data_IF_982020674265
#
_entry.id   IF_982020674265
#
_cell.length_a   1.000
_cell.length_b   1.000
_cell.length_c   1.000
_cell.angle_alpha   90.00
_cell.angle_beta   90.00
_cell.angle_gamma   90.00
#
_symmetry.space_group_name_H-M   'P 1'
#
loop_
_entity.id
_entity.type
_entity.pdbx_description
1 polymer ?
#
# COMPACT_ATOMS: atom_id res chain seq x y z
N UNK A 1 -25.94 36.22 19.35
CA UNK A 1 -25.19 35.46 18.14
C UNK A 1 -24.20 34.45 18.89
N UNK A 2 -23.26 34.56 19.75
CA UNK A 2 -22.60 33.77 20.64
C UNK A 2 -22.76 32.21 20.93
N UNK A 3 -23.72 32.43 21.08
CA UNK A 3 -24.47 31.06 21.88
C UNK A 3 -24.48 29.74 20.96
N UNK A 4 -24.85 30.07 19.58
CA UNK A 4 -25.60 29.21 18.71
C UNK A 4 -24.33 28.69 18.08
N UNK A 5 -22.96 29.22 18.69
CA UNK A 5 -21.75 28.44 17.22
C UNK A 5 -21.03 27.49 18.54
N UNK A 6 -21.62 26.96 20.35
CA UNK A 6 -20.95 26.36 21.34
C UNK A 6 -21.91 24.94 20.95
N UNK A 7 -23.04 24.74 20.51
CA UNK A 7 -23.89 23.91 20.81
C UNK A 7 -23.59 23.20 19.25
N UNK A 8 -23.01 23.50 18.49
CA UNK A 8 -22.25 22.89 17.14
C UNK A 8 -21.09 22.03 17.43
N UNK A 9 -20.62 22.19 18.60
CA UNK A 9 -19.19 21.47 18.65
C UNK A 9 -19.63 20.02 19.37
N UNK A 10 -20.64 19.31 19.68
CA UNK A 10 -21.13 18.41 20.93
C UNK A 10 -21.61 16.97 20.03
N UNK A 11 -21.87 17.26 18.96
CA UNK A 11 -22.36 16.33 18.25
C UNK A 11 -21.66 14.94 17.13
N UNK A 12 -20.44 15.84 17.45
CA UNK A 12 -19.48 15.05 16.01
C UNK A 12 -18.71 14.12 16.62
N UNK A 13 -18.43 13.72 18.01
CA UNK A 13 -17.40 13.20 18.61
C UNK A 13 -17.35 11.70 18.67
N UNK A 14 -17.99 10.81 18.25
CA UNK A 14 -17.80 9.13 17.98
C UNK A 14 -16.63 8.43 17.13
N UNK A 15 -16.76 9.27 16.41
CA UNK A 15 -16.10 8.64 15.23
C UNK A 15 -15.39 10.01 14.13
N UNK A 16 -15.09 11.00 14.78
CA UNK A 16 -14.29 11.88 13.40
C UNK A 16 -12.81 11.14 13.67
N UNK A 17 -12.09 11.21 12.68
CA UNK A 17 -10.69 11.04 12.75
C UNK A 17 -10.13 12.05 12.05
N UNK A 18 -10.21 12.98 11.60
CA UNK A 18 -10.38 14.03 10.83
C UNK A 18 -9.07 15.15 11.82
N UNK A 19 -7.91 15.81 11.10
CA UNK A 19 -7.26 16.45 11.89
C UNK A 19 -6.69 17.56 10.62
N UNK A 20 -6.41 18.57 11.40
CA UNK A 20 -5.49 19.91 10.92
C UNK A 20 -4.69 19.36 9.78
N UNK A 21 -4.17 19.73 8.99
CA UNK A 21 -3.06 19.02 8.14
C UNK A 21 -1.94 19.36 8.84
N UNK A 22 -0.72 18.76 8.86
CA UNK A 22 0.39 19.33 9.59
C UNK A 22 1.22 20.02 8.29
N UNK A 23 2.18 20.64 8.69
CA UNK A 23 2.91 21.70 7.46
C UNK A 23 3.86 20.84 6.96
N UNK A 24 3.96 21.01 5.39
CA UNK A 24 4.71 19.92 5.07
C UNK A 24 6.30 19.80 5.05
N UNK A 25 6.66 18.66 5.81
CA UNK A 25 7.96 18.31 6.16
C UNK A 25 8.88 17.96 4.86
N UNK A 26 8.44 17.80 4.11
CA UNK A 26 9.56 17.30 2.67
C UNK A 26 10.25 17.52 2.28
N UNK A 27 10.85 16.70 1.78
CA UNK A 27 12.43 16.89 1.12
C UNK A 27 12.24 18.48 0.05
N UNK A 28 13.37 18.81 -0.29
CA UNK A 28 13.11 19.80 -1.10
C UNK A 28 14.51 20.07 -2.23
N UNK A 29 14.13 20.60 -3.31
CA UNK A 29 15.32 20.72 -4.40
C UNK A 29 15.47 19.58 -5.10
N UNK A 30 16.65 19.28 -5.02
CA UNK A 30 17.60 18.28 -5.44
C UNK A 30 17.50 16.55 -4.80
N UNK A 31 17.19 16.92 -3.15
CA UNK A 31 16.74 15.60 -2.69
C UNK A 31 15.21 14.92 -2.76
N UNK A 32 14.40 15.87 -2.87
CA UNK A 32 13.11 15.34 -3.43
C UNK A 32 13.11 14.35 -4.54
N UNK A 33 13.81 15.27 -5.52
CA UNK A 33 14.17 14.56 -6.75
C UNK A 33 14.83 12.60 -6.48
N UNK A 34 15.49 13.09 -5.85
CA UNK A 34 16.53 11.61 -5.54
C UNK A 34 15.67 10.63 -4.87
N UNK A 35 14.70 11.05 -3.53
CA UNK A 35 13.89 10.43 -2.82
C UNK A 35 12.85 9.49 -4.01
N UNK A 36 12.45 10.39 -4.80
CA UNK A 36 11.09 10.37 -6.12
C UNK A 36 12.06 8.94 -6.68
N UNK A 37 13.02 8.89 -7.12
CA UNK A 37 14.02 8.18 -8.24
C UNK A 37 13.72 6.67 -7.17
N UNK A 38 14.49 6.81 -5.75
CA UNK A 38 14.93 6.20 -5.07
C UNK A 38 13.52 5.22 -5.05
N UNK A 39 12.42 5.65 -4.62
CA UNK A 39 10.91 5.17 -4.28
C UNK A 39 11.02 4.60 -5.17
N UNK A 40 10.87 4.58 -6.62
CA UNK A 40 10.61 4.03 -7.90
C UNK A 40 11.20 3.12 -8.01
N UNK A 41 12.83 3.00 -8.14
CA UNK A 41 13.78 2.01 -8.49
C UNK A 41 14.26 0.61 -7.41
N UNK A 42 14.10 1.12 -6.06
CA UNK A 42 14.27 -0.26 -5.26
C UNK A 42 13.25 -1.28 -5.08
N UNK A 43 12.01 -0.68 -5.30
CA UNK A 43 10.94 -1.74 -5.05
C UNK A 43 10.79 -2.66 -6.78
N UNK A 44 11.39 -2.27 -7.59
CA UNK A 44 11.51 -2.99 -8.99
C UNK A 44 12.94 -3.93 -9.16
N UNK A 45 14.34 -2.71 -8.50
CA UNK A 45 15.09 -3.67 -8.46
C UNK A 45 15.47 -4.81 -7.98
N UNK A 46 14.57 -4.64 -6.91
CA UNK A 46 14.61 -6.15 -5.76
C UNK A 46 13.45 -6.96 -5.89
N UNK A 47 12.55 -6.29 -6.59
CA UNK A 47 11.44 -7.32 -7.18
C UNK A 47 11.51 -8.98 -7.31
N UNK A 48 12.47 -9.04 -8.72
CA UNK A 48 12.54 -10.50 -8.84
C UNK A 48 13.33 -11.44 -7.38
N UNK A 49 14.69 -10.50 -6.57
CA UNK A 49 15.69 -11.35 -5.88
C UNK A 49 14.87 -11.23 -4.99
N UNK A 50 14.30 -10.70 -4.39
CA UNK A 50 13.30 -10.90 -2.85
C UNK A 50 12.05 -11.74 -3.09
N UNK A 51 11.47 -11.56 -4.39
CA UNK A 51 10.45 -12.76 -4.39
C UNK A 51 11.10 -13.86 -4.92
N UNK A 52 12.26 -14.16 -5.45
CA UNK A 52 12.62 -15.36 -5.31
C UNK A 52 13.26 -16.27 -3.89
N UNK A 53 13.95 -14.99 -3.24
CA UNK A 53 14.06 -15.66 -1.67
C UNK A 53 13.37 -16.10 -1.22
N UNK A 54 12.08 -15.17 -0.89
CA UNK A 54 10.74 -15.92 -0.13
C UNK A 54 10.08 -16.85 -0.91
N UNK A 55 10.05 -17.46 -2.05
CA UNK A 55 9.46 -18.41 -2.67
C UNK A 55 10.42 -19.72 -2.52
N UNK A 56 11.52 -19.15 -2.03
CA UNK A 56 12.59 -20.27 -2.17
C UNK A 56 12.83 -20.73 -0.43
N UNK A 57 13.03 -20.03 0.60
CA UNK A 57 13.39 -19.84 2.02
C UNK A 57 12.47 -19.78 2.99
N UNK A 58 11.05 -19.27 2.78
CA UNK A 58 9.57 -19.45 3.38
C UNK A 58 9.08 -20.75 3.24
N UNK A 59 9.26 -21.65 4.15
CA UNK A 59 8.58 -22.81 4.19
C UNK A 59 7.01 -23.04 3.99
N UNK A 60 6.35 -24.01 3.04
CA UNK A 60 5.40 -23.84 2.71
C UNK A 60 5.07 -24.85 4.05
N UNK A 61 3.64 -24.27 4.91
CA UNK A 61 3.32 -25.27 5.58
C UNK A 61 2.16 -24.46 6.45
N UNK A 62 1.43 -24.68 7.81
CA UNK A 62 0.19 -24.12 7.89
C UNK A 62 0.07 -22.82 8.04
N UNK A 63 1.67 -21.70 8.45
CA UNK A 63 1.70 -20.61 8.44
C UNK A 63 1.95 -19.84 7.76
N UNK A 64 2.41 -20.36 6.80
CA UNK A 64 2.80 -19.73 5.01
C UNK A 64 2.73 -20.81 4.04
N UNK A 65 1.42 -20.92 3.31
CA UNK A 65 0.94 -22.08 2.41
C UNK A 65 0.79 -22.16 1.29
N UNK A 66 1.28 -20.26 0.78
CA UNK A 66 0.87 -19.90 -0.14
C UNK A 66 2.29 -19.04 -0.60
N UNK A 67 2.62 -19.87 -1.83
CA UNK A 67 4.40 -19.84 -2.35
C UNK A 67 4.90 -18.24 -3.02
N UNK A 68 4.08 -17.30 -4.00
CA UNK A 68 3.80 -16.85 -4.36
C UNK A 68 3.96 -15.77 -3.25
N UNK A 69 2.62 -16.07 -2.22
CA UNK A 69 2.45 -14.68 -1.33
C UNK A 69 3.72 -14.56 -0.20
N UNK A 70 4.70 -15.69 -0.11
CA UNK A 70 5.53 -15.76 0.35
C UNK A 70 6.61 -14.86 -0.22
N UNK A 71 7.05 -14.84 -1.57
CA UNK A 71 7.68 -14.00 -2.37
C UNK A 71 7.30 -12.92 -2.17
N UNK A 72 6.28 -12.18 -2.34
CA UNK A 72 5.56 -10.92 -2.19
C UNK A 72 5.94 -10.12 -0.48
N UNK A 73 5.18 -11.34 0.57
CA UNK A 73 5.66 -10.94 1.77
C UNK A 73 7.40 -10.79 1.91
N UNK A 74 7.98 -11.22 1.57
CA UNK A 74 9.61 -10.92 1.83
C UNK A 74 10.04 -9.71 0.85
N UNK A 75 9.41 -9.57 0.05
CA UNK A 75 9.73 -8.13 -1.36
C UNK A 75 9.27 -7.14 -0.33
N UNK A 76 8.18 -7.21 0.53
CA UNK A 76 7.30 -6.05 1.11
C UNK A 76 8.32 -5.71 2.20
N UNK A 77 8.59 -6.87 3.03
CA UNK A 77 9.34 -6.57 4.12
C UNK A 77 11.24 -5.97 4.21
N UNK A 78 11.41 -6.32 2.84
CA UNK A 78 12.50 -5.96 2.29
C UNK A 78 12.64 -4.46 1.89
N UNK A 79 11.31 -4.18 1.01
CA UNK A 79 11.23 -2.45 0.73
C UNK A 79 10.66 -2.07 2.51
N UNK A 80 10.06 -2.45 3.64
CA UNK A 80 9.74 -1.29 4.07
C UNK A 80 10.94 -1.22 5.15
N UNK A 81 11.92 -2.59 5.28
CA UNK A 81 13.18 -2.27 5.80
C UNK A 81 14.07 -1.32 5.37
N UNK A 82 14.22 -0.82 4.05
CA UNK A 82 15.07 0.07 3.00
C UNK A 82 14.20 1.24 3.17
N UNK A 83 13.13 1.43 3.12
CA UNK A 83 11.78 2.56 3.22
C UNK A 83 12.39 3.50 4.88
N UNK A 84 12.23 2.57 5.78
CA UNK A 84 13.13 2.74 7.42
C UNK A 84 14.15 3.42 7.31
N UNK A 85 15.09 2.60 6.51
CA UNK A 85 16.55 3.36 6.53
C UNK A 85 16.76 4.69 6.19
N UNK A 86 16.05 4.38 4.96
CA UNK A 86 16.09 5.85 4.33
C UNK A 86 16.04 6.44 4.84
N UNK A 87 14.66 6.63 5.43
CA UNK A 87 13.64 7.11 5.98
C UNK A 87 14.47 7.95 6.97
N UNK A 88 15.13 7.07 8.18
CA UNK A 88 15.75 7.39 9.22
C UNK A 88 17.01 8.06 9.17
N UNK A 89 17.72 8.08 7.88
CA UNK A 89 19.06 8.51 7.50
C UNK A 89 18.74 9.90 7.50
N UNK A 90 17.82 10.24 6.31
CA UNK A 90 17.29 11.59 5.63
C UNK A 90 16.22 12.54 7.65
N UNK A 91 15.95 11.54 8.34
CA UNK A 91 15.59 12.70 9.51
C UNK A 91 16.18 12.56 10.40
N UNK A 92 17.67 12.38 10.48
CA UNK A 92 18.61 12.53 11.30
C UNK A 92 19.18 13.03 10.87
N UNK A 93 19.85 13.11 9.81
CA UNK A 93 20.88 14.10 8.92
C UNK A 93 19.99 15.45 8.91
N UNK A 94 18.65 15.31 8.65
CA UNK A 94 17.85 16.82 8.57
C UNK A 94 17.87 17.62 9.75
N UNK A 95 18.01 17.03 10.82
CA UNK A 95 17.87 17.63 12.15
C UNK A 95 16.24 17.86 12.24
N UNK A 96 15.34 17.19 11.74
CA UNK A 96 13.84 17.15 11.74
C UNK A 96 13.06 17.06 13.02
N UNK A 97 13.33 16.94 14.33
CA UNK A 97 13.61 16.95 15.37
C UNK A 97 12.14 15.63 15.43
N UNK A 98 11.46 15.58 16.61
CA UNK A 98 10.55 14.09 16.81
C UNK A 98 9.28 13.93 16.97
N UNK A 99 8.82 15.13 15.86
CA UNK A 99 7.32 14.99 15.90
C UNK A 99 6.81 14.33 15.12
N UNK A 100 6.10 13.45 15.05
CA UNK A 100 5.77 12.32 13.99
C UNK A 100 4.52 12.82 13.05
N UNK A 101 3.93 13.72 13.88
CA UNK A 101 2.40 14.31 13.35
C UNK A 101 2.88 14.90 12.25
N UNK A 102 4.07 15.38 11.69
CA UNK A 102 4.65 15.69 10.65
C UNK A 102 4.67 15.08 9.20
N UNK A 103 5.03 13.69 9.36
CA UNK A 103 4.32 13.06 8.80
C UNK A 103 3.26 12.16 8.43
N UNK A 104 2.51 12.39 9.41
CA UNK A 104 0.79 12.04 9.50
C UNK A 104 0.50 10.78 10.47
N UNK A 105 1.67 10.38 11.00
CA UNK A 105 1.78 9.66 11.77
C UNK A 105 1.33 10.23 13.30
N UNK A 106 0.83 11.21 14.02
CA UNK A 106 0.03 11.96 14.38
C UNK A 106 -1.39 10.89 15.33
N UNK A 107 -0.75 10.53 16.61
CA UNK A 107 -1.98 9.42 17.19
C UNK A 107 -2.97 10.35 18.56
N UNK A 108 -2.68 11.73 18.36
CA UNK A 108 -3.66 12.44 19.61
C UNK A 108 -4.06 11.68 20.50
N UNK A 109 -5.45 11.23 20.52
CA UNK A 109 -6.45 10.73 21.19
C UNK A 109 -5.29 8.99 21.69
N UNK A 110 -4.02 8.48 21.23
CA UNK A 110 -3.58 7.35 21.26
C UNK A 110 -3.93 5.90 20.20
N UNK A 111 -4.00 5.25 20.76
CA UNK A 111 -4.58 4.10 20.45
C UNK A 111 -6.05 4.13 20.13
N UNK A 112 -7.06 4.24 20.39
CA UNK A 112 -8.25 4.84 19.89
C UNK A 112 -8.00 5.71 18.68
N UNK A 113 -7.30 6.71 18.05
CA UNK A 113 -7.12 6.62 16.73
C UNK A 113 -6.92 5.74 15.88
N UNK A 114 -5.72 5.18 15.50
CA UNK A 114 -5.51 3.72 15.40
C UNK A 114 -6.64 2.65 15.66
N UNK A 115 -7.36 2.79 16.47
CA UNK A 115 -8.56 1.57 16.57
C UNK A 115 -9.62 2.23 15.63
N UNK A 116 -9.95 3.30 15.58
CA UNK A 116 -10.89 4.11 14.30
C UNK A 116 -10.45 3.57 13.34
N UNK A 117 -8.91 3.72 13.08
CA UNK A 117 -8.63 3.97 11.96
C UNK A 117 -8.63 2.44 11.36
N UNK A 118 -8.17 1.44 11.82
CA UNK A 118 -8.34 0.07 11.64
C UNK A 118 -10.22 -0.34 11.73
N UNK A 119 -10.90 -0.15 12.36
CA UNK A 119 -12.11 -0.24 12.10
C UNK A 119 -12.66 0.07 10.87
N UNK A 120 -12.46 1.56 10.92
CA UNK A 120 -12.88 2.05 9.15
C UNK A 120 -12.47 1.61 8.43
N UNK A 121 -11.01 0.79 8.31
CA UNK A 121 -10.55 0.63 7.24
C UNK A 121 -11.21 -1.36 6.73
N UNK A 122 -11.44 -1.86 8.05
CA UNK A 122 -12.57 -2.71 8.13
C UNK A 122 -14.09 -2.70 7.42
N UNK A 123 -14.61 -2.11 7.77
CA UNK A 123 -15.98 -1.32 7.26
C UNK A 123 -15.90 -1.05 5.53
N UNK A 124 -14.87 -0.36 5.03
CA UNK A 124 -14.62 -0.20 3.86
C UNK A 124 -14.15 -1.06 3.18
N UNK A 125 -13.07 -2.11 3.22
CA UNK A 125 -12.62 -3.13 2.55
C UNK A 125 -13.93 -4.31 2.81
N UNK A 126 -14.45 -4.51 3.82
CA UNK A 126 -15.77 -5.14 4.03
C UNK A 126 -16.71 -5.20 3.00
N UNK A 127 -17.17 -3.59 2.90
CA UNK A 127 -18.01 -2.71 2.06
C UNK A 127 -17.75 -3.54 0.73
N UNK A 128 -16.45 -2.86 0.30
CA UNK A 128 -16.03 -3.39 -1.05
C UNK A 128 -15.95 -4.85 -1.50
N UNK A 129 -15.56 -6.03 -0.71
CA UNK A 129 -16.22 -7.04 -0.83
C UNK A 129 -17.36 -7.36 -0.61
N UNK A 130 -18.20 -7.13 -0.41
CA UNK A 130 -19.43 -7.20 -0.19
C UNK A 130 -20.45 -6.61 -1.72
N UNK A 131 -20.03 -5.66 -1.87
CA UNK A 131 -19.94 -5.22 -3.09
C UNK A 131 -19.68 -6.18 -4.40
N UNK A 132 -18.61 -6.40 -4.45
CA UNK A 132 -17.82 -7.61 -5.07
C UNK A 132 -18.93 -8.80 -5.12
N UNK A 133 -19.40 -9.25 -3.87
CA UNK A 133 -20.31 -10.83 -3.90
C UNK A 133 -21.64 -10.19 -4.43
N UNK A 134 -21.99 -8.86 -3.96
CA UNK A 134 -23.70 -8.44 -4.68
C UNK A 134 -23.42 -8.62 -6.10
N UNK A 135 -22.95 -8.29 -6.43
CA UNK A 135 -22.13 -7.77 -8.43
C UNK A 135 -21.92 -9.20 -8.96
N UNK A 136 -21.03 -10.28 -8.10
CA UNK A 136 -21.38 -11.69 -8.23
C UNK A 136 -22.55 -12.44 -8.55
N UNK A 137 -23.38 -12.37 -7.30
CA UNK A 137 -24.48 -12.70 -7.28
C UNK A 137 -25.53 -12.69 -8.15
N UNK A 138 -25.49 -11.07 -8.92
CA UNK A 138 -26.54 -10.36 -9.31
C UNK A 138 -26.74 -10.60 -10.99
N UNK A 139 -24.92 -10.48 -11.26
CA UNK A 139 -24.58 -10.46 -12.78
C UNK A 139 -23.25 -11.70 -13.28
N UNK A 140 -23.57 -12.32 -12.31
CA UNK A 140 -22.66 -13.55 -12.44
C UNK A 140 -21.09 -13.05 -13.35
N UNK A 141 -20.86 -11.66 -12.57
CA UNK A 141 -19.63 -11.17 -12.56
C UNK A 141 -18.43 -10.95 -11.77
N UNK A 142 -17.60 -10.83 -12.16
CA UNK A 142 -16.54 -10.13 -11.24
C UNK A 142 -15.78 -9.04 -11.27
N UNK A 143 -15.30 -8.52 -10.84
CA UNK A 143 -14.09 -7.25 -10.91
C UNK A 143 -12.48 -7.72 -11.29
N UNK A 144 -12.58 -7.43 -12.62
CA UNK A 144 -11.77 -7.96 -13.21
C UNK A 144 -11.33 -6.98 -14.41
N UNK A 145 -9.83 -6.56 -14.32
CA UNK A 145 -9.19 -5.58 -15.18
C UNK A 145 -7.80 -6.66 -16.35
N UNK A 146 -8.19 -6.87 -17.51
CA UNK A 146 -7.44 -7.70 -17.89
C UNK A 146 -6.76 -8.79 -17.49
N UNK A 147 -5.41 -8.86 -17.05
CA UNK A 147 -5.19 -9.99 -15.82
C UNK A 147 -4.89 -9.93 -14.36
N UNK A 148 -5.16 -8.70 -14.29
CA UNK A 148 -5.71 -8.67 -12.55
C UNK A 148 -7.14 -8.87 -12.27
N UNK A 149 -7.25 -9.34 -11.09
CA UNK A 149 -8.79 -10.31 -10.89
C UNK A 149 -9.03 -10.13 -9.31
N UNK A 150 -9.81 -9.14 -8.73
CA UNK A 150 -10.14 -9.29 -7.56
C UNK A 150 -11.25 -10.85 -7.15
N UNK A 151 -11.23 -11.81 -6.74
CA UNK A 151 -11.53 -12.93 -6.04
C UNK A 151 -12.38 -12.91 -4.61
N UNK A 152 -13.67 -13.15 -4.41
CA UNK A 152 -13.82 -13.54 -3.03
C UNK A 152 -13.08 -14.55 -2.87
N UNK A 153 -13.11 -14.02 -1.12
CA UNK A 153 -11.63 -15.62 -0.37
C UNK A 153 -12.71 -16.16 0.02
N UNK A 154 -12.44 -17.58 0.16
CA UNK A 154 -13.05 -18.66 0.97
C UNK A 154 -12.83 -18.65 2.54
N UNK A 155 -13.71 -18.79 3.38
CA UNK A 155 -13.07 -18.75 5.31
C UNK A 155 -11.82 -19.17 4.95
N UNK A 156 -11.27 -20.59 4.04
CA UNK A 156 -10.05 -20.93 4.49
C UNK A 156 -8.79 -19.68 4.04
N UNK A 157 -9.41 -19.34 3.31
CA UNK A 157 -8.29 -17.98 2.77
C UNK A 157 -8.29 -16.70 3.16
N UNK A 158 -9.71 -16.26 3.70
CA UNK A 158 -9.40 -15.44 5.57
C UNK A 158 -8.78 -15.53 6.15
N UNK A 159 -8.55 -16.87 6.99
CA UNK A 159 -7.99 -17.72 7.88
C UNK A 159 -6.13 -16.99 7.28
N UNK A 160 -5.93 -17.60 6.07
CA UNK A 160 -4.69 -17.26 5.47
C UNK A 160 -4.25 -15.90 5.41
N UNK A 161 -5.22 -14.68 5.29
CA UNK A 161 -5.12 -13.39 5.12
C UNK A 161 -4.39 -13.12 6.61
N UNK A 162 -5.19 -13.39 7.73
CA UNK A 162 -4.89 -12.62 8.80
C UNK A 162 -3.33 -12.85 9.13
N UNK A 163 -3.20 -14.08 8.50
CA UNK A 163 -1.29 -14.48 8.79
C UNK A 163 -0.55 -13.50 8.07
N UNK A 164 -1.25 -12.61 6.66
CA UNK A 164 -0.28 -11.98 6.21
C UNK A 164 -0.13 -10.76 5.94
N UNK A 165 -1.62 -10.56 6.63
CA UNK A 165 -2.01 -8.75 6.89
C UNK A 165 -0.88 -8.24 7.91
N UNK A 166 -0.30 -8.68 8.68
CA UNK A 166 1.07 -8.20 10.20
C UNK A 166 1.63 -7.99 9.22
N UNK A 167 2.44 -8.70 8.29
CA UNK A 167 4.14 -7.88 7.73
C UNK A 167 3.16 -7.36 6.40
N UNK A 168 2.73 -7.62 5.53
CA UNK A 168 2.14 -6.37 4.04
C UNK A 168 1.60 -5.40 5.30
N UNK A 169 1.15 -5.29 6.83
CA UNK A 169 0.50 -3.96 7.32
C UNK A 169 1.89 -3.26 7.65
N UNK A 170 2.54 -4.34 7.62
CA UNK A 170 3.69 -3.41 8.54
C UNK A 170 4.83 -2.17 6.96
N UNK A 171 4.84 -3.16 5.76
CA UNK A 171 4.94 -2.45 4.81
C UNK A 171 4.11 -1.62 4.01
N UNK A 172 2.63 -1.40 4.12
CA UNK A 172 2.02 -0.28 4.18
C UNK A 172 2.20 0.93 4.94
N UNK A 173 2.11 0.84 6.19
CA UNK A 173 2.87 1.57 7.49
C UNK A 173 4.30 2.58 6.16
N UNK A 174 4.76 1.28 6.41
CA UNK A 174 6.73 2.38 5.80
C UNK A 174 6.73 2.99 4.77
N UNK A 175 5.25 2.25 3.72
CA UNK A 175 5.04 3.09 2.41
C UNK A 175 4.35 4.41 2.94
N UNK A 176 3.66 4.97 3.80
CA UNK A 176 2.90 6.29 4.12
C UNK A 176 4.48 7.50 4.11
N UNK A 177 5.43 7.00 4.83
CA UNK A 177 6.42 7.64 5.69
C UNK A 177 7.32 8.49 4.14
N UNK A 178 7.85 8.09 3.35
CA UNK A 178 8.20 8.51 1.61
C UNK A 178 6.99 9.51 1.27
N UNK A 179 5.81 8.43 0.91
CA UNK A 179 4.37 9.36 -0.08
C UNK A 179 4.08 10.67 0.71
N UNK A 180 3.65 10.74 2.04
CA UNK A 180 3.44 11.31 3.00
C UNK A 180 4.35 12.23 4.34
N UNK A 181 5.35 11.78 3.94
CA UNK A 181 6.63 12.52 4.76
C UNK A 181 7.10 13.20 3.72
N UNK A 182 8.69 12.34 2.94
CA UNK A 182 9.68 12.57 2.53
C UNK A 182 9.20 13.59 0.89
N UNK A 183 8.13 12.47 0.08
CA UNK A 183 7.48 13.95 -0.99
C UNK A 183 6.79 14.49 -1.28
N UNK A 184 6.02 14.58 0.49
CA UNK A 184 4.77 15.43 0.56
C UNK A 184 5.02 16.81 -0.06
N UNK A 185 4.63 17.29 -0.36
CA UNK A 185 4.42 19.06 -1.35
C UNK A 185 2.93 19.33 -0.84
N UNK A 186 3.44 20.99 0.21
CA UNK A 186 1.97 21.67 0.46
C UNK A 186 1.47 22.12 -0.75
N UNK A 187 0.13 22.76 -0.74
CA UNK A 187 -0.64 23.73 -1.53
C UNK A 187 -1.08 22.51 -3.15
N UNK A 188 -0.65 20.94 -3.19
CA UNK A 188 -1.24 20.13 -4.44
C UNK A 188 -2.47 19.83 -4.61
N UNK A 189 -3.00 20.18 -5.21
CA UNK A 189 -4.24 19.61 -6.33
C UNK A 189 -4.26 18.28 -6.21
N UNK A 190 -5.66 17.34 -5.97
CA UNK A 190 -5.35 15.65 -5.90
C UNK A 190 -4.87 15.32 -6.94
N UNK A 191 -5.15 15.56 -8.31
CA UNK A 191 -4.52 14.89 -9.11
C UNK A 191 -2.93 14.92 -9.31
N UNK A 192 -2.33 16.28 -8.91
CA UNK A 192 -1.00 16.66 -8.89
C UNK A 192 -0.21 15.24 -7.89
N UNK A 193 -1.29 15.64 -6.34
CA UNK A 193 -0.78 14.34 -5.44
C UNK A 193 -0.38 13.08 -5.77
N UNK A 194 -1.70 13.01 -6.51
CA UNK A 194 -1.70 11.43 -7.19
C UNK A 194 -0.67 11.26 -8.02
N UNK A 195 -0.41 11.72 -9.06
CA UNK A 195 0.38 11.72 -10.12
C UNK A 195 1.75 11.39 -9.50
N UNK A 196 2.62 11.86 -8.47
CA UNK A 196 3.68 12.04 -7.65
C UNK A 196 3.77 10.87 -6.92
N UNK A 197 2.55 10.44 -5.80
CA UNK A 197 3.21 9.32 -5.26
C UNK A 197 2.58 7.86 -5.96
N UNK A 198 1.92 7.97 -7.00
CA UNK A 198 1.71 6.84 -8.24
C UNK A 198 3.19 6.26 -9.44
N UNK A 199 3.54 7.83 -9.38
CA UNK A 199 4.90 7.87 -9.98
C UNK A 199 6.46 7.12 -8.84
N UNK A 200 6.39 7.22 -7.83
CA UNK A 200 7.04 6.72 -7.07
C UNK A 200 6.84 5.47 -6.42
N UNK A 201 5.52 5.01 -6.84
CA UNK A 201 5.32 4.04 -6.32
C UNK A 201 4.96 2.58 -7.55
N UNK A 202 4.28 3.12 -8.82
CA UNK A 202 3.89 2.66 -9.79
C UNK A 202 5.26 2.71 -10.97
N UNK A 203 6.04 3.60 -11.12
CA UNK A 203 6.76 4.19 -12.17
C UNK A 203 8.03 3.06 -13.07
N UNK A 204 8.54 2.50 -11.79
CA UNK A 204 9.33 1.18 -11.98
C UNK A 204 8.82 0.45 -12.39
N UNK A 205 7.83 0.05 -12.06
CA UNK A 205 7.26 -1.31 -12.89
C UNK A 205 7.21 -1.06 -14.29
N UNK A 206 5.83 0.15 -14.67
CA UNK A 206 5.73 0.62 -15.76
C UNK A 206 7.00 -0.29 -16.61
N UNK A 207 8.12 0.87 -15.83
CA UNK A 207 9.38 0.74 -16.85
C UNK A 207 9.55 -0.46 -17.20
N UNK A 208 9.85 -1.20 -16.21
CA UNK A 208 10.56 -2.69 -15.91
C UNK A 208 9.77 -3.40 -16.72
N UNK A 209 8.39 -3.31 -17.21
CA UNK A 209 7.34 -4.65 -17.69
C UNK A 209 7.99 -3.77 -19.57
N UNK A 210 7.94 -2.40 -19.51
CA UNK A 210 8.19 -1.46 -21.20
C UNK A 210 9.16 -2.35 -21.42
N UNK A 211 10.34 -2.78 -20.39
CA UNK A 211 11.68 -3.27 -20.97
C UNK A 211 11.68 -4.78 -21.63
N UNK A 212 10.89 -5.54 -20.44
CA UNK A 212 10.75 -6.85 -20.78
C UNK A 212 9.32 -7.45 -22.04
N UNK A 213 8.69 -6.58 -22.14
CA UNK A 213 7.64 -6.70 -23.23
C UNK A 213 8.54 -5.90 -24.77
N UNK A 214 9.07 -5.17 -24.62
CA UNK A 214 9.96 -4.81 -25.43
C UNK A 214 10.48 -5.65 -26.66
N UNK A 215 11.59 -6.48 -25.27
CA UNK A 215 12.57 -7.43 -25.48
C UNK A 215 11.57 -8.66 -25.80
N UNK A 216 10.55 -8.84 -25.06
CA UNK A 216 9.98 -10.34 -26.08
C UNK A 216 9.09 -9.79 -27.44
N UNK A 217 8.75 -8.67 -27.65
CA UNK A 217 8.10 -8.39 -29.25
C UNK A 217 9.20 -8.14 -30.47
N UNK A 218 10.61 -8.13 -29.70
CA UNK A 218 11.62 -8.18 -30.72
C UNK A 218 11.55 -9.92 -31.12
N UNK A 219 10.94 -10.51 -30.51
CA UNK A 219 11.34 -12.38 -30.85
C UNK A 219 12.28 -12.89 -30.11
N UNK A 220 12.85 -12.49 -28.84
CA UNK A 220 13.80 -12.84 -27.40
C UNK A 220 12.85 -13.04 -26.66
N UNK A 221 12.81 -14.19 -25.77
CA UNK A 221 12.60 -14.13 -24.43
C UNK A 221 12.92 -13.55 -23.20
N UNK A 222 12.26 -13.78 -22.34
CA UNK A 222 11.73 -12.76 -21.52
C UNK A 222 13.09 -12.10 -20.67
N UNK A 223 13.85 -11.15 -20.85
CA UNK A 223 15.42 -10.74 -20.47
C UNK A 223 15.61 -11.19 -19.10
N UNK A 224 14.64 -11.09 -18.27
CA UNK A 224 15.03 -11.39 -16.57
C UNK A 224 14.68 -12.59 -16.68
N UNK A 225 14.01 -13.62 -17.28
CA UNK A 225 13.84 -15.05 -17.47
C UNK A 225 12.51 -15.38 -15.94
N UNK A 226 12.36 -14.53 -15.92
CA UNK A 226 10.55 -14.87 -14.56
C UNK A 226 9.73 -14.68 -15.13
N UNK A 227 8.91 -15.68 -16.20
CA UNK A 227 7.69 -15.15 -16.55
C UNK A 227 6.82 -14.90 -15.77
N UNK A 228 6.08 -16.14 -14.57
CA UNK A 228 5.29 -16.10 -13.71
C UNK A 228 5.66 -14.84 -13.17
N UNK A 229 6.57 -14.60 -12.34
CA UNK A 229 6.45 -13.17 -11.78
C UNK A 229 6.55 -11.89 -12.35
N UNK A 230 7.33 -12.11 -14.19
CA UNK A 230 6.30 -10.74 -15.05
C UNK A 230 5.47 -10.50 -14.80
N UNK A 231 4.10 -11.97 -15.15
CA UNK A 231 2.75 -11.41 -15.18
C UNK A 231 2.40 -11.12 -13.76
N UNK A 232 2.97 -11.49 -12.84
CA UNK A 232 2.37 -10.40 -11.24
C UNK A 232 3.14 -9.52 -11.03
N UNK A 233 3.65 -8.96 -11.70
CA UNK A 233 4.46 -7.07 -11.86
C UNK A 233 3.16 -6.74 -12.67
N UNK A 234 2.63 -7.19 -13.38
CA UNK A 234 1.60 -6.63 -14.50
C UNK A 234 0.69 -6.19 -13.14
N UNK A 235 -0.21 -7.21 -12.30
CA UNK A 235 -0.88 -7.48 -11.57
C UNK A 235 -0.74 -5.78 -10.52
N UNK A 236 0.69 -5.50 -9.88
CA UNK A 236 1.58 -5.03 -9.60
C UNK A 236 1.19 -3.29 -9.77
N UNK A 237 0.85 -3.31 -11.33
CA UNK A 237 0.87 -1.54 -11.92
C UNK A 237 -0.81 -1.46 -11.48
N UNK A 238 -1.92 -2.41 -11.56
CA UNK A 238 -2.97 -2.17 -11.36
C UNK A 238 -3.24 -1.75 -9.61
N UNK A 239 -2.96 -2.94 -9.09
CA UNK A 239 -3.57 -2.96 -7.27
C UNK A 239 -2.30 -1.81 -6.60
N UNK A 240 -1.36 -1.65 -7.39
CA UNK A 240 -0.43 -0.51 -6.36
C UNK A 240 -1.07 0.86 -6.82
N UNK A 241 -1.75 0.99 -8.57
CA UNK A 241 -2.01 2.33 -8.43
C UNK A 241 -3.74 2.18 -7.58
N UNK A 242 -4.17 0.96 -7.47
CA UNK A 242 -5.49 1.40 -6.02
C UNK A 242 -4.64 2.39 -4.80
N UNK A 243 -3.25 1.51 -4.48
CA UNK A 243 -2.58 1.67 -3.22
C UNK A 243 -2.83 3.01 -3.09
N UNK A 244 -1.87 3.99 -3.81
CA UNK A 244 -1.57 5.14 -4.14
C UNK A 244 -2.32 5.79 -4.02
N UNK A 245 -3.97 5.69 -4.87
CA UNK A 245 -5.05 6.34 -5.15
C UNK A 245 -5.47 6.22 -3.53
N UNK A 246 -5.64 5.63 -2.81
CA UNK A 246 -6.01 5.17 -1.36
C UNK A 246 -5.51 6.04 -0.51
N UNK A 247 -3.97 5.54 -0.32
CA UNK A 247 -3.37 6.57 0.59
C UNK A 247 -3.40 7.95 0.61
N UNK A 248 -3.64 8.41 -0.65
CA UNK A 248 -3.32 10.28 -1.24
C UNK A 248 -4.90 10.46 -0.78
N UNK A 249 -5.74 9.72 -0.97
CA UNK A 249 -7.22 10.08 -0.47
C UNK A 249 -7.48 10.25 1.05
N UNK A 250 -7.41 9.20 1.79
CA UNK A 250 -7.38 9.06 3.13
C UNK A 250 -6.50 10.28 3.84
N UNK A 251 -5.43 10.08 3.58
CA UNK A 251 -4.38 11.05 3.96
C UNK A 251 -4.78 12.55 3.79
N UNK A 252 -5.62 12.76 2.54
CA UNK A 252 -5.74 14.18 2.54
C UNK A 252 -6.95 14.63 3.56
N UNK A 253 -7.75 13.51 2.91
CA UNK A 253 -9.28 13.95 3.89
C UNK A 253 -8.79 13.81 5.57
N UNK A 254 -8.01 13.30 6.02
CA UNK A 254 -7.95 12.72 7.68
C UNK A 254 -7.09 13.29 8.23
N UNK A 255 -6.04 13.79 7.03
CA UNK A 255 -4.29 14.16 7.86
C UNK A 255 -3.59 13.40 8.19
N UNK A 256 -3.90 11.98 8.62
CA UNK A 256 -3.28 10.95 9.33
C UNK A 256 -3.38 9.59 8.31
N UNK A 257 -2.33 8.70 8.17
CA UNK A 257 -1.61 7.61 7.33
C UNK A 257 -2.67 6.58 7.94
N UNK A 258 -2.78 6.28 8.74
CA UNK A 258 -3.51 4.87 9.46
C UNK A 258 -4.79 4.46 8.71
N UNK A 259 -5.63 5.16 8.42
CA UNK A 259 -6.68 4.96 7.58
C UNK A 259 -6.33 4.11 6.09
N UNK A 260 -5.78 4.93 5.40
CA UNK A 260 -5.16 4.65 4.28
C UNK A 260 -4.05 3.43 4.01
N UNK A 261 -3.27 3.26 5.05
CA UNK A 261 -2.55 2.28 5.40
C UNK A 261 -3.23 0.67 5.64
N UNK A 262 -4.21 0.62 6.64
CA UNK A 262 -5.19 -0.76 6.73
C UNK A 262 -5.90 -0.28 5.75
N UNK A 263 -6.62 0.19 5.12
CA UNK A 263 -7.40 -0.03 3.97
C UNK A 263 -6.40 -0.43 2.95
N UNK A 264 -5.12 -0.19 2.08
CA UNK A 264 -4.23 -0.82 1.52
C UNK A 264 -3.78 -2.14 2.06
N UNK A 265 -3.26 -2.48 3.41
CA UNK A 265 -3.31 -3.51 3.65
C UNK A 265 -4.13 -4.45 4.06
N UNK A 266 -5.48 -4.54 4.48
CA UNK A 266 -6.51 -5.42 4.28
C UNK A 266 -6.98 -5.63 2.51
N UNK A 267 -7.09 -4.78 1.78
CA UNK A 267 -7.30 -5.38 0.75
C UNK A 267 -6.03 -5.74 -0.10
N UNK A 268 -5.18 -4.99 -0.42
CA UNK A 268 -3.76 -6.08 -0.92
C UNK A 268 -4.07 -7.45 -0.20
N UNK A 269 -3.56 -7.92 1.02
CA UNK A 269 -3.61 -9.25 1.60
C UNK A 269 -4.86 -9.83 1.23
N UNK A 270 -6.36 -9.61 1.63
CA UNK A 270 -7.42 -10.47 1.34
C UNK A 270 -7.09 -11.00 -0.90
N UNK A 271 -6.72 -9.89 -1.36
CA UNK A 271 -6.70 -10.01 -2.82
C UNK A 271 -5.69 -10.92 -3.22
N UNK A 272 -4.23 -10.55 -2.94
CA UNK A 272 -3.20 -11.53 -3.02
C UNK A 272 -3.43 -12.82 -2.36
N UNK A 273 -4.08 -13.39 -1.69
CA UNK A 273 -4.76 -14.47 -0.84
C UNK A 273 -5.33 -15.09 -1.81
N UNK A 274 -6.52 -14.43 -1.86
CA UNK A 274 -7.69 -15.15 -2.69
C UNK A 274 -7.01 -15.29 -4.03
N UNK A 275 -6.02 -14.59 -4.78
CA UNK A 275 -6.09 -14.50 -6.18
C UNK A 275 -4.88 -15.86 -6.62
N UNK A 276 -4.26 -16.20 -5.38
CA UNK A 276 -3.06 -17.32 -4.96
C UNK A 276 -3.19 -19.06 -4.73
N UNK A 277 -2.75 -19.63 -5.19
CA UNK A 277 -2.58 -21.18 -5.09
C UNK A 277 -2.31 -21.28 -3.77
N UNK A 278 -2.99 -21.95 -3.13
CA UNK A 278 -2.79 -22.61 -1.35
C UNK A 278 -2.26 -23.95 -1.69
N UNK A 279 -0.79 -24.49 -0.63
CA UNK A 279 -0.49 -25.64 -0.92
C UNK A 279 -0.65 -26.26 0.23
N UNK A 280 -0.61 -25.85 1.37
CA UNK A 280 -1.64 -26.70 2.18
C UNK A 280 -2.27 -25.72 3.25
N UNK A 281 -3.22 -26.50 3.31
CA UNK A 281 -4.34 -26.09 4.15
C UNK A 281 -4.51 -25.68 5.78
N UNK A 282 -4.68 -24.76 6.29
CA UNK A 282 -4.32 -24.56 7.93
C UNK A 282 -5.17 -25.66 8.64
#
# INVERSE_FOLDING_TARGET
MAVLRQERGLERDGFDVRRETPEAAGADGRSWYGTLALAAIVPVVTYFPLNLLGQGFVPIGWLFPQQITNGVMVWALGNALVIASLFAIWHLRGNRGTDRERYGFGTGSGLRTIGKSFLGAVVITGGFYALLAAVGYLFDTGFRFWVFAVRLPSPMQLRIALVYLVPLALFFLALELPLHGQLRRAGRSFPRAFAHNWLAVVGGFVVLLGFQYAVLFSGTPLPLGQPLLTIVAIQFVAILTIVTAVSTYFFRKTSQVWTGAFVNALFVTITLVAGTATHAPL
#
